data_IF_805547691266
#
_entry.id   IF_805547691266
#
_cell.length_a   1.000
_cell.length_b   1.000
_cell.length_c   1.000
_cell.angle_alpha   90.00
_cell.angle_beta   90.00
_cell.angle_gamma   90.00
#
_symmetry.space_group_name_H-M   'P 1'
#
loop_
_entity.id
_entity.type
_entity.pdbx_description
1 polymer ?
#
# COMPACT_ATOMS: atom_id res chain seq x y z
N UNK A 1 33.01 5.24 -2.03
CA UNK A 1 31.83 6.12 -3.05
C UNK A 1 31.15 5.00 -4.15
N UNK A 2 32.33 4.12 -4.36
CA UNK A 2 31.82 2.53 -5.28
C UNK A 2 30.32 2.41 -4.82
N UNK A 3 30.51 1.85 -3.91
CA UNK A 3 29.46 0.68 -3.18
C UNK A 3 27.84 1.10 -3.35
N UNK A 4 27.81 2.71 -2.99
CA UNK A 4 26.59 3.35 -3.01
C UNK A 4 26.15 3.14 -4.14
N UNK A 5 26.79 3.48 -6.07
CA UNK A 5 25.94 3.90 -7.16
C UNK A 5 25.83 2.29 -7.42
N UNK A 6 26.30 1.50 -6.68
CA UNK A 6 25.80 -0.28 -7.04
C UNK A 6 24.57 -0.74 -6.70
N UNK A 7 24.05 -0.06 -5.34
CA UNK A 7 23.22 -0.64 -4.85
C UNK A 7 22.07 -0.13 -4.91
N UNK A 8 21.77 1.47 -5.48
CA UNK A 8 20.74 2.10 -6.07
C UNK A 8 20.59 2.37 -7.28
N UNK A 9 21.81 1.45 -7.98
CA UNK A 9 21.41 1.91 -9.49
C UNK A 9 21.02 0.38 -9.68
N UNK A 10 20.57 -0.57 -9.13
CA UNK A 10 20.15 -1.64 -9.64
C UNK A 10 18.06 -1.54 -9.15
N UNK A 11 17.94 -0.47 -8.33
CA UNK A 11 16.33 -0.06 -7.77
C UNK A 11 15.52 0.54 -8.58
N UNK A 12 16.17 0.82 -9.42
CA UNK A 12 15.43 1.91 -10.91
C UNK A 12 15.23 3.15 -10.04
N UNK A 13 14.12 3.49 -8.78
CA UNK A 13 13.84 4.54 -7.92
C UNK A 13 13.97 4.44 -7.02
N UNK A 14 14.61 5.94 -6.18
CA UNK A 14 15.17 5.48 -4.32
C UNK A 14 14.51 6.56 -3.59
N UNK A 15 13.44 6.04 -2.92
CA UNK A 15 12.20 6.82 -2.09
C UNK A 15 12.86 7.82 -0.89
N UNK A 16 12.65 9.15 -0.46
CA UNK A 16 13.00 9.88 0.84
C UNK A 16 13.07 8.63 2.35
N UNK A 17 12.50 8.23 1.99
CA UNK A 17 12.13 7.33 3.32
C UNK A 17 12.97 5.85 3.01
N UNK A 18 13.59 5.86 2.40
CA UNK A 18 14.64 4.48 2.02
C UNK A 18 15.98 5.25 2.46
N UNK A 19 16.01 6.23 1.81
CA UNK A 19 17.19 7.79 2.01
C UNK A 19 17.38 7.84 3.69
N UNK A 20 16.24 8.18 4.13
CA UNK A 20 16.52 8.23 5.47
C UNK A 20 16.93 7.33 6.27
N UNK A 21 16.40 6.22 5.89
CA UNK A 21 16.62 5.37 6.71
C UNK A 21 18.28 4.71 6.63
N UNK A 22 18.84 4.77 4.71
CA UNK A 22 20.03 4.60 4.79
C UNK A 22 20.72 5.67 5.61
N UNK A 23 20.48 6.71 5.60
CA UNK A 23 21.08 7.75 6.58
C UNK A 23 21.31 7.56 7.70
N UNK A 24 19.62 7.37 8.69
CA UNK A 24 20.11 6.84 10.24
C UNK A 24 21.38 5.46 10.30
N UNK A 25 21.15 4.77 9.38
CA UNK A 25 21.42 3.47 9.69
C UNK A 25 23.19 3.59 9.78
N UNK A 26 23.65 4.40 8.57
CA UNK A 26 24.92 4.67 8.55
C UNK A 26 25.75 5.56 9.67
N UNK A 27 24.32 6.45 10.18
CA UNK A 27 25.21 7.23 11.05
C UNK A 27 25.24 8.65 10.20
N UNK A 28 24.85 8.88 9.48
CA UNK A 28 25.40 9.85 7.67
C UNK A 28 24.04 10.97 8.41
N UNK A 29 24.25 12.59 8.17
CA UNK A 29 23.66 13.21 7.53
C UNK A 29 22.73 12.78 6.53
N UNK A 30 21.24 13.42 6.40
CA UNK A 30 20.76 12.83 5.28
C UNK A 30 20.81 14.16 4.50
N UNK A 31 21.04 15.39 4.72
CA UNK A 31 21.54 16.39 3.62
C UNK A 31 22.87 16.43 2.99
N UNK A 32 23.83 15.26 3.62
CA UNK A 32 25.16 14.66 3.21
C UNK A 32 25.09 13.62 2.01
N UNK A 33 24.11 13.02 2.05
CA UNK A 33 23.43 11.78 1.51
C UNK A 33 22.51 12.46 0.31
N UNK A 34 21.80 13.12 0.29
CA UNK A 34 21.29 14.13 -0.43
C UNK A 34 22.20 15.08 -1.69
N UNK A 35 23.34 15.93 -0.82
CA UNK A 35 24.08 16.38 -2.13
C UNK A 35 25.07 15.17 -3.06
N UNK A 36 25.26 13.79 -2.49
CA UNK A 36 26.04 13.00 -2.79
C UNK A 36 25.42 12.30 -4.35
N UNK A 37 23.52 11.95 -3.90
CA UNK A 37 22.99 11.47 -4.71
C UNK A 37 22.95 12.53 -6.39
N UNK A 38 23.11 14.23 -5.12
CA UNK A 38 22.47 14.80 -6.68
C UNK A 38 24.10 15.20 -7.31
N UNK A 39 25.12 14.48 -6.84
CA UNK A 39 26.42 15.01 -7.49
C UNK A 39 26.83 13.90 -8.45
N UNK A 40 26.29 12.70 -8.13
CA UNK A 40 26.07 11.22 -9.09
C UNK A 40 25.10 11.16 -9.95
N UNK A 41 24.29 12.27 -10.19
CA UNK A 41 23.50 12.28 -11.02
C UNK A 41 22.22 11.96 -11.17
N UNK A 42 21.74 11.33 -9.95
CA UNK A 42 20.59 10.54 -9.76
C UNK A 42 19.50 11.23 -8.92
N UNK A 43 18.29 10.82 -9.78
CA UNK A 43 17.26 11.69 -9.30
C UNK A 43 16.72 11.01 -8.09
N UNK A 44 16.13 11.68 -7.39
CA UNK A 44 15.24 11.48 -5.77
C UNK A 44 13.79 12.00 -6.08
N UNK A 45 13.20 10.88 -6.56
CA UNK A 45 11.35 11.07 -7.14
C UNK A 45 10.70 10.81 -5.57
N UNK A 46 9.95 11.97 -5.65
CA UNK A 46 8.55 12.07 -4.55
C UNK A 46 7.57 10.84 -4.97
N UNK A 47 8.53 9.75 -4.55
CA UNK A 47 6.85 8.73 -5.20
C UNK A 47 6.35 8.77 -3.87
N UNK A 48 4.95 9.58 -3.28
CA UNK A 48 4.38 9.53 -1.76
C UNK A 48 3.68 7.71 -2.18
N UNK A 49 4.44 6.94 -1.52
CA UNK A 49 4.08 6.20 -0.87
C UNK A 49 2.08 6.46 -1.70
N UNK A 50 2.06 5.66 -2.29
CA UNK A 50 0.29 5.74 -2.42
C UNK A 50 -0.31 4.96 -1.54
N UNK A 51 -0.67 5.77 -0.28
CA UNK A 51 -1.25 5.38 0.81
C UNK A 51 -1.88 3.68 0.69
N UNK A 52 -1.15 3.03 0.94
CA UNK A 52 -1.71 1.84 1.48
C UNK A 52 -2.77 2.17 2.89
N UNK A 53 -3.33 3.33 2.69
CA UNK A 53 -4.66 2.93 3.18
C UNK A 53 -5.25 1.61 2.83
N UNK A 54 -4.95 0.59 3.67
CA UNK A 54 -6.15 -0.07 4.32
C UNK A 54 -7.10 1.13 4.45
N UNK A 55 -8.04 1.32 3.26
CA UNK A 55 -9.32 1.42 3.64
C UNK A 55 -9.76 0.76 4.35
N UNK A 56 -10.05 0.30 5.59
CA UNK A 56 -10.92 0.32 6.36
C UNK A 56 -11.44 1.05 5.70
N UNK A 57 -12.53 0.99 4.67
CA UNK A 57 -13.32 1.81 3.98
C UNK A 57 -14.61 1.40 5.61
N UNK A 58 -14.50 2.81 6.05
CA UNK A 58 -16.20 2.83 7.25
C UNK A 58 -17.12 2.64 6.37
N UNK A 59 -16.93 2.04 5.31
CA UNK A 59 -18.20 1.73 4.49
C UNK A 59 -18.74 0.31 4.55
N UNK A 60 -19.71 -0.09 3.97
CA UNK A 60 -20.30 -1.41 4.10
C UNK A 60 -19.90 -2.28 3.03
N UNK A 61 -19.96 -3.60 2.84
CA UNK A 61 -19.49 -4.39 1.63
C UNK A 61 -20.38 -4.20 0.76
N UNK A 62 -20.60 -4.45 -0.47
CA UNK A 62 -21.39 -4.36 -1.56
C UNK A 62 -21.57 -5.92 -1.97
N UNK A 63 -22.80 -6.30 -1.76
CA UNK A 63 -23.11 -8.12 -2.87
C UNK A 63 -22.74 -7.57 -3.91
N UNK A 64 -21.83 -8.54 -4.40
CA UNK A 64 -21.11 -9.07 -5.42
C UNK A 64 -22.24 -9.23 -6.88
N UNK A 65 -23.74 -9.54 -6.69
CA UNK A 65 -24.62 -10.09 -7.92
C UNK A 65 -25.12 -8.59 -8.33
N UNK A 66 -25.39 -7.54 -7.21
CA UNK A 66 -26.23 -6.69 -7.68
C UNK A 66 -25.85 -5.12 -7.36
N UNK A 67 -24.53 -5.31 -6.58
CA UNK A 67 -23.70 -4.00 -6.09
C UNK A 67 -24.60 -3.21 -5.16
N UNK A 68 -25.67 -3.63 -4.63
CA UNK A 68 -26.52 -3.38 -3.50
C UNK A 68 -25.49 -3.12 -1.86
N UNK A 69 -25.62 -2.06 -1.78
CA UNK A 69 -25.06 -2.11 -0.59
C UNK A 69 -25.32 -3.22 1.16
N UNK A 70 -24.58 -3.58 1.20
CA UNK A 70 -25.26 -4.57 2.33
C UNK A 70 -24.90 -4.06 3.91
N UNK A 71 -25.82 -4.99 4.76
CA UNK A 71 -24.97 -4.36 6.27
C UNK A 71 -24.01 -4.59 6.81
N UNK A 72 -23.17 -5.56 6.56
CA UNK A 72 -22.13 -5.93 6.47
C UNK A 72 -20.47 -4.59 6.33
N UNK A 73 -19.97 -4.47 7.50
CA UNK A 73 -19.05 -3.32 7.37
C UNK A 73 -17.97 -4.29 7.04
N UNK A 74 -17.13 -3.69 6.01
CA UNK A 74 -15.83 -4.20 5.57
C UNK A 74 -14.49 -4.73 6.05
N UNK A 75 -14.98 -4.01 7.72
CA UNK A 75 -13.92 -4.14 8.89
C UNK A 75 -14.24 -5.93 9.39
N UNK A 76 -15.52 -6.10 9.24
CA UNK A 76 -15.92 -7.43 9.98
C UNK A 76 -15.51 -8.52 9.24
N UNK A 77 -15.31 -9.70 10.51
CA UNK A 77 -13.97 -11.02 9.93
C UNK A 77 -15.05 -11.68 8.98
N UNK A 78 -14.15 -12.15 8.21
CA UNK A 78 -15.00 -12.88 6.86
C UNK A 78 -16.58 -13.78 7.66
N UNK A 79 -15.41 -14.35 9.08
CA UNK A 79 -16.18 -15.97 9.22
C UNK A 79 -17.44 -15.63 9.95
N UNK A 80 -17.74 -14.42 10.49
CA UNK A 80 -18.96 -13.94 10.92
C UNK A 80 -19.53 -13.11 10.17
N UNK A 81 -19.88 -13.11 8.77
CA UNK A 81 -20.28 -12.35 8.17
C UNK A 81 -21.51 -12.88 7.19
N UNK A 82 -23.12 -12.43 7.44
CA UNK A 82 -24.07 -13.09 6.81
C UNK A 82 -23.98 -13.03 5.33
N UNK A 83 -24.23 -14.04 4.67
CA UNK A 83 -24.28 -14.38 3.64
C UNK A 83 -23.07 -14.02 2.65
N UNK A 84 -21.87 -14.37 3.28
CA UNK A 84 -20.94 -14.41 2.53
C UNK A 84 -20.11 -15.64 2.07
N UNK A 85 -20.12 -15.78 0.88
CA UNK A 85 -19.92 -16.92 0.02
C UNK A 85 -18.44 -16.87 -0.36
N UNK A 86 -18.12 -18.18 0.25
CA UNK A 86 -15.92 -18.16 0.10
C UNK A 86 -15.73 -17.97 -1.45
N UNK A 87 -15.03 -17.55 -1.68
CA UNK A 87 -14.57 -17.62 -3.43
C UNK A 87 -15.20 -16.38 -3.99
N UNK A 88 -16.80 -16.09 -3.78
CA UNK A 88 -17.38 -15.24 -4.75
C UNK A 88 -17.40 -13.85 -4.17
N UNK A 89 -17.34 -14.11 -2.34
CA UNK A 89 -17.56 -12.76 -2.28
C UNK A 89 -19.07 -12.20 -0.97
N UNK A 90 -19.26 -10.70 -0.87
CA UNK A 90 -20.05 -10.54 -0.26
C UNK A 90 -21.39 -10.31 -0.82
N UNK A 91 -22.66 -11.32 -0.58
CA UNK A 91 -24.07 -11.02 -1.13
C UNK A 91 -25.00 -10.24 -0.57
N UNK A 92 -25.93 -9.89 -0.75
CA UNK A 92 -27.31 -9.24 0.36
C UNK A 92 -28.11 -10.43 0.15
N UNK A 93 -29.01 -10.37 1.72
CA UNK A 93 -29.89 -11.22 1.76
C UNK A 93 -30.93 -11.74 0.54
N UNK A 94 -31.11 -10.57 -0.45
CA UNK A 94 -32.29 -11.23 -1.52
C UNK A 94 -31.48 -11.92 -2.63
N UNK A 95 -30.22 -11.68 -3.03
CA UNK A 95 -29.61 -12.43 -3.85
C UNK A 95 -29.01 -14.09 -3.23
N UNK A 96 -28.96 -13.83 -2.18
CA UNK A 96 -28.72 -14.97 -1.36
C UNK A 96 -29.65 -16.06 -1.24
N UNK A 97 -30.56 -15.60 -0.93
CA UNK A 97 -32.18 -16.43 -0.98
C UNK A 97 -32.21 -16.66 -2.71
N UNK A 98 -31.97 -16.05 -3.64
CA UNK A 98 -32.26 -16.75 -5.09
C UNK A 98 -31.47 -17.52 -5.36
N UNK A 99 -30.10 -17.88 -5.11
CA UNK A 99 -29.14 -19.03 -4.94
C UNK A 99 -29.58 -20.34 -4.44
#
# INVERSE_FOLDING_TARGET
MSLLKGKFQQQGYLTREQLKEYAKIQNISYQLVKKVLSDLGIKIYDIKPGERTNKTDKGYEKCVLCGKKTEIKSSHPISDRDYYEKGVGQLCRECYQDL
#
